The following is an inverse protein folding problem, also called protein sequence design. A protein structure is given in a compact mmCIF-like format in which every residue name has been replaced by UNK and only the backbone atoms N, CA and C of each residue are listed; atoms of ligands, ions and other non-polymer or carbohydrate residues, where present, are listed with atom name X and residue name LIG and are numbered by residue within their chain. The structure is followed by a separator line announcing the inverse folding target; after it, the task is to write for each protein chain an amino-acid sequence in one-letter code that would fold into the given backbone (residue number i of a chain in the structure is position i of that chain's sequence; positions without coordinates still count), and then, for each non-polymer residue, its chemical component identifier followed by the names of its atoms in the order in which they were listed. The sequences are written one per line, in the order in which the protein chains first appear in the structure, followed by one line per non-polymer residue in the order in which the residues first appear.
data_IF_347118009404
#
_entry.id   IF_347118009404
#
_cell.length_a   1.000
_cell.length_b   1.000
_cell.length_c   1.000
_cell.angle_alpha   90.00
_cell.angle_beta   90.00
_cell.angle_gamma   90.00
#
_symmetry.space_group_name_H-M   'P 1'
#
loop_
_entity.id
_entity.type
_entity.pdbx_description
1 polymer ?
#
# COMPACT_ATOMS: atom_id res chain seq x y z
N UNK A 1 3.70 -4.97 -26.44
CA UNK A 1 3.54 -3.46 -25.75
C UNK A 1 2.89 -3.49 -24.32
N UNK A 2 1.44 -4.43 -23.80
CA UNK A 2 1.06 -4.32 -22.39
C UNK A 2 1.74 -5.45 -21.85
N UNK A 3 1.85 -6.42 -21.92
CA UNK A 3 2.70 -7.52 -21.18
C UNK A 3 4.16 -6.88 -20.56
N UNK A 4 4.85 -5.67 -21.40
CA UNK A 4 6.01 -5.04 -20.86
C UNK A 4 5.56 -4.15 -19.93
N UNK A 5 4.14 -2.91 -20.10
CA UNK A 5 3.50 -2.62 -19.30
C UNK A 5 2.93 -2.94 -17.93
N UNK A 6 2.56 -3.97 -17.79
CA UNK A 6 1.92 -4.63 -16.98
C UNK A 6 3.48 -5.17 -16.13
N UNK A 7 4.45 -5.52 -16.64
CA UNK A 7 5.96 -5.99 -16.06
C UNK A 7 6.52 -4.58 -15.41
N UNK A 8 5.95 -3.43 -16.03
CA UNK A 8 6.74 -2.20 -15.14
C UNK A 8 5.77 -1.72 -14.32
N UNK A 9 4.64 -1.65 -14.44
CA UNK A 9 3.87 -1.59 -13.49
C UNK A 9 3.26 -2.62 -12.42
N UNK A 10 4.13 -3.85 -12.39
CA UNK A 10 4.03 -4.66 -10.96
C UNK A 10 5.69 -3.99 -10.86
N UNK A 11 6.29 -4.15 -11.39
CA UNK A 11 7.61 -3.75 -10.78
C UNK A 11 7.75 -2.29 -9.72
N UNK A 12 6.81 -1.08 -10.39
CA UNK A 12 7.16 -0.13 -9.52
C UNK A 12 6.15 0.09 -8.65
N UNK A 13 5.03 -1.12 -8.49
CA UNK A 13 3.87 -1.27 -7.34
C UNK A 13 4.96 -1.76 -6.27
N UNK A 14 5.93 -2.42 -7.01
CA UNK A 14 6.50 -3.44 -5.69
C UNK A 14 7.60 -2.63 -5.04
N UNK A 15 7.92 -1.52 -5.67
CA UNK A 15 9.19 -0.35 -5.72
C UNK A 15 8.11 0.53 -4.20
N UNK A 16 6.86 1.00 -4.88
CA UNK A 16 6.00 1.52 -3.61
C UNK A 16 6.23 1.11 -2.91
N UNK A 17 5.37 0.17 -2.73
CA UNK A 17 5.27 -1.29 -1.53
C UNK A 17 6.57 -1.16 -0.76
N UNK A 18 7.67 -1.22 -0.82
CA UNK A 18 8.87 -1.08 -0.01
C UNK A 18 9.34 -0.14 0.57
N UNK A 19 8.92 0.69 -0.79
CA UNK A 19 9.17 2.39 -0.13
C UNK A 19 8.74 2.93 1.10
N UNK A 20 7.39 2.63 0.80
CA UNK A 20 6.73 3.00 1.63
C UNK A 20 6.81 1.99 3.16
N UNK A 21 7.01 0.64 3.08
CA UNK A 21 6.88 -0.12 3.82
C UNK A 21 8.50 0.44 4.96
N UNK A 22 9.50 0.63 4.45
CA UNK A 22 10.98 1.18 4.65
C UNK A 22 10.17 2.38 5.75
N UNK A 23 9.91 3.26 5.19
CA UNK A 23 9.33 4.87 5.62
C UNK A 23 8.87 4.29 6.85
N UNK A 24 7.67 3.45 7.02
CA UNK A 24 7.17 3.37 8.20
C UNK A 24 7.40 2.89 9.42
N UNK A 25 8.60 1.69 9.33
CA UNK A 25 9.04 1.38 9.98
C UNK A 25 10.29 2.01 10.50
N UNK A 26 10.93 2.60 9.58
CA UNK A 26 12.00 4.39 9.89
C UNK A 26 11.08 5.29 11.14
N UNK A 27 9.93 5.46 10.88
CA UNK A 27 9.06 6.20 11.34
C UNK A 27 8.89 5.57 12.87
N UNK A 28 8.45 4.56 12.83
CA UNK A 28 7.89 3.58 14.16
C UNK A 28 8.92 3.65 14.89
N UNK A 29 10.38 3.40 14.14
CA UNK A 29 11.60 3.43 14.80
C UNK A 29 12.16 4.52 15.84
N UNK A 30 11.94 5.42 15.04
CA UNK A 30 12.30 7.07 15.49
C UNK A 30 11.48 6.86 16.62
N UNK A 31 10.00 7.17 16.21
CA UNK A 31 8.91 7.51 17.35
C UNK A 31 8.95 6.70 18.75
N UNK A 32 8.95 5.50 18.54
CA UNK A 32 8.49 4.22 19.73
C UNK A 32 9.82 3.66 19.91
N UNK A 33 11.04 3.46 19.47
CA UNK A 33 12.41 2.66 18.97
C UNK A 33 12.09 1.50 19.04
N UNK A 34 11.39 1.23 18.17
CA UNK A 34 10.80 -0.16 17.62
C UNK A 34 11.37 -0.60 16.68
N UNK A 35 12.64 -1.39 16.72
CA UNK A 35 13.11 -2.70 15.77
C UNK A 35 12.31 -3.72 15.32
N UNK A 36 11.93 -4.25 14.03
CA UNK A 36 11.60 -5.66 13.57
C UNK A 36 12.40 -6.54 13.65
N UNK A 37 13.63 -5.87 14.38
CA UNK A 37 14.99 -7.17 14.64
C UNK A 37 14.76 -7.85 16.09
N UNK A 38 13.53 -6.84 16.87
CA UNK A 38 13.40 -7.65 17.82
C UNK A 38 12.62 -8.63 18.43
N UNK A 39 11.47 -9.18 17.44
CA UNK A 39 10.82 -10.31 17.31
C UNK A 39 9.48 -9.82 17.92
N UNK A 40 9.18 -8.57 18.53
CA UNK A 40 8.29 -7.78 19.21
C UNK A 40 7.27 -7.13 17.96
N UNK A 41 6.12 -7.68 18.56
CA UNK A 41 4.89 -7.24 17.69
C UNK A 41 4.79 -5.40 17.83
N UNK A 42 4.38 -4.94 16.66
CA UNK A 42 4.25 -3.04 16.99
C UNK A 42 3.46 -2.43 18.47
N UNK A 43 2.40 -3.62 18.68
CA UNK A 43 1.49 -3.15 20.11
C UNK A 43 2.64 -3.50 21.01
N UNK A 44 3.09 -4.79 21.17
CA UNK A 44 3.61 -5.19 22.11
C UNK A 44 4.79 -3.77 22.36
N UNK A 45 5.38 -3.76 21.63
CA UNK A 45 6.51 -2.36 22.04
C UNK A 45 5.79 -0.60 22.22
N UNK A 46 4.71 -0.84 22.04
CA UNK A 46 4.22 0.54 22.63
C UNK A 46 3.39 0.39 23.40
N UNK A 47 2.91 -1.16 24.14
CA UNK A 47 2.60 -1.16 25.10
C UNK A 47 3.83 -0.94 26.37
N UNK A 48 5.17 -1.15 26.27
CA UNK A 48 6.01 -0.97 27.32
C UNK A 48 6.35 0.69 27.44
N UNK A 49 5.86 1.37 26.42
CA UNK A 49 6.45 2.71 26.35
C UNK A 49 4.90 3.42 27.91
N UNK A 50 5.54 4.55 28.05
CA UNK A 50 4.87 5.03 29.30
C UNK A 50 3.60 5.83 28.67
N UNK A 51 2.56 6.01 29.43
CA UNK A 51 1.54 6.43 28.58
C UNK A 51 1.61 7.99 28.17
N UNK A 52 2.25 9.22 29.00
CA UNK A 52 2.49 10.48 27.83
C UNK A 52 3.32 10.29 26.69
N UNK A 53 4.53 9.14 26.76
CA UNK A 53 5.36 9.00 25.23
C UNK A 53 4.53 8.21 24.33
N UNK A 54 2.84 8.19 25.06
CA UNK A 54 2.37 7.62 23.53
C UNK A 54 1.20 8.91 23.36
N UNK A 55 0.98 9.31 24.30
CA UNK A 55 0.09 11.02 24.30
C UNK A 55 1.03 11.62 22.99
N UNK A 56 1.95 11.90 23.48
CA UNK A 56 2.63 13.11 22.43
C UNK A 56 3.07 12.71 20.91
N UNK A 57 3.19 11.87 20.52
CA UNK A 57 3.15 11.18 18.90
C UNK A 57 1.19 11.22 18.35
N UNK A 58 0.67 10.82 19.18
CA UNK A 58 -0.65 10.98 18.70
C UNK A 58 -1.04 12.73 18.53
N UNK A 59 -1.04 13.73 19.23
CA UNK A 59 -1.04 15.16 19.19
C UNK A 59 -0.40 15.47 17.69
N UNK A 60 0.92 15.06 17.90
CA UNK A 60 1.84 15.65 16.74
C UNK A 60 1.17 14.57 15.59
N UNK A 61 0.62 13.62 15.49
CA UNK A 61 0.10 12.74 14.03
C UNK A 61 -1.25 13.70 14.00
N UNK A 62 -2.08 13.88 14.61
CA UNK A 62 -2.86 14.89 14.81
C UNK A 62 -3.33 15.79 13.82
N UNK A 63 -2.20 17.04 14.29
CA UNK A 63 -1.57 18.30 14.00
C UNK A 63 -0.93 18.06 12.37
N UNK A 64 0.17 17.24 12.03
CA UNK A 64 0.54 16.25 10.82
C UNK A 64 -0.79 16.14 9.74
N UNK A 65 -1.40 15.11 10.39
CA UNK A 65 -2.54 15.15 9.75
C UNK A 65 -3.55 15.57 9.13
N UNK A 66 -4.36 16.93 9.99
CA UNK A 66 -4.94 17.90 9.74
C UNK A 66 -4.24 18.82 8.91
N UNK A 67 -3.22 19.47 9.26
CA UNK A 67 -2.27 20.52 8.67
C UNK A 67 -2.05 19.70 7.15
N UNK A 68 -1.79 18.50 6.95
CA UNK A 68 -1.17 17.93 5.86
C UNK A 68 -2.25 17.82 4.86
N UNK A 69 -3.52 17.37 5.23
CA UNK A 69 -4.97 17.03 4.22
C UNK A 69 -5.64 18.42 3.90
N UNK A 70 -5.51 19.65 4.80
CA UNK A 70 -5.80 20.78 4.61
C UNK A 70 -5.11 21.40 3.82
N UNK A 71 -3.73 21.47 3.34
CA UNK A 71 -2.82 21.76 2.69
C UNK A 71 -3.06 21.36 0.81
N UNK A 72 -3.16 19.55 1.64
CA UNK A 72 -3.69 18.78 -0.19
C UNK A 72 -5.12 19.18 -0.47
N UNK A 73 -5.89 19.30 0.32
CA UNK A 73 -7.21 19.85 -0.35
C UNK A 73 -7.35 21.54 -0.79
N UNK A 74 -6.52 22.35 -0.13
CA UNK A 74 -6.25 23.83 -0.68
C UNK A 74 -5.89 24.10 -2.02
N UNK A 75 -4.36 23.42 -1.91
CA UNK A 75 -3.38 23.23 -3.11
C UNK A 75 -3.29 22.72 -3.51
N UNK A 76 -3.78 21.10 -3.89
CA UNK A 76 -3.43 20.14 -5.22
C UNK A 76 -5.03 20.24 -5.14
N UNK A 77 -4.88 19.88 -6.59
CA UNK A 77 -6.16 18.75 -7.06
C UNK A 77 -6.71 17.79 -6.82
N UNK A 78 -7.83 17.88 -6.45
CA UNK A 78 -8.58 17.00 -5.58
C UNK A 78 -8.27 15.54 -5.68
N UNK A 79 -8.33 14.72 -4.43
CA UNK A 79 -8.32 13.41 -4.74
C UNK A 79 -9.10 12.60 -5.38
N UNK A 80 -8.94 11.42 -5.95
CA UNK A 80 -9.98 10.71 -7.30
C UNK A 80 -9.49 9.48 -6.41
N UNK A 81 -10.87 8.92 -5.92
CA UNK A 81 -10.59 7.03 -5.15
C UNK A 81 -10.28 6.40 -6.59
N UNK A 82 -9.75 5.15 -6.21
CA UNK A 82 -9.01 4.12 -7.14
C UNK A 82 -10.06 3.89 -8.17
N UNK A 83 -11.45 3.36 -7.50
CA UNK A 83 -12.38 2.97 -7.99
C UNK A 83 -13.05 3.72 -9.48
N UNK A 84 -12.98 5.22 -8.84
CA UNK A 84 -13.96 6.58 -9.95
C UNK A 84 -12.51 6.13 -11.45
N UNK A 85 -11.23 6.46 -10.93
CA UNK A 85 -10.28 6.12 -11.61
C UNK A 85 -10.06 4.77 -12.58
N UNK A 86 -10.72 3.90 -12.04
CA UNK A 86 -10.76 2.70 -12.64
C UNK A 86 -11.70 2.74 -13.79
N UNK A 87 -12.85 3.14 -13.42
CA UNK A 87 -14.18 3.34 -14.14
C UNK A 87 -14.27 4.28 -15.50
N UNK A 88 -12.92 5.13 -15.39
CA UNK A 88 -12.68 5.92 -16.21
C UNK A 88 -13.38 7.45 -16.63
N UNK A 89 -14.49 7.75 -15.14
CA UNK A 89 -14.74 8.83 -14.43
C UNK A 89 -13.90 9.95 -14.36
N UNK A 90 -12.90 10.03 -13.76
CA UNK A 90 -11.91 11.19 -13.19
C UNK A 90 -10.72 10.50 -13.28
N UNK A 91 -10.04 10.70 -14.23
CA UNK A 91 -8.34 10.87 -13.81
C UNK A 91 -7.40 11.14 -12.49
N UNK A 92 -6.80 10.34 -11.97
CA UNK A 92 -6.08 10.78 -10.61
C UNK A 92 -4.82 11.82 -10.77
N UNK A 93 -4.81 12.93 -10.10
CA UNK A 93 -3.54 13.73 -10.26
C UNK A 93 -2.35 12.50 -9.41
N UNK A 94 -1.66 12.46 -10.15
CA UNK A 94 -0.14 11.76 -9.69
C UNK A 94 0.38 12.60 -8.58
N UNK A 95 0.86 13.74 -8.37
CA UNK A 95 1.28 14.33 -7.72
C UNK A 95 0.80 14.40 -6.21
N UNK A 96 -0.92 14.66 -6.20
CA UNK A 96 -1.65 15.32 -5.53
C UNK A 96 -2.18 13.52 -4.91
N UNK A 97 -1.92 12.36 -5.41
CA UNK A 97 -2.17 11.34 -5.20
C UNK A 97 -1.42 10.33 -4.30
N UNK A 98 0.14 11.05 -4.89
CA UNK A 98 1.09 10.46 -4.12
C UNK A 98 1.61 11.15 -2.09
N UNK A 99 1.28 12.59 -2.88
CA UNK A 99 1.54 13.10 -1.28
C UNK A 99 0.55 12.89 -0.42
N UNK A 100 -0.86 12.92 -0.70
CA UNK A 100 -1.97 12.02 -0.18
C UNK A 100 -1.78 10.75 0.82
N UNK A 101 -1.10 9.76 -0.17
CA UNK A 101 -0.87 8.64 0.23
C UNK A 101 0.56 8.64 0.95
N UNK A 102 1.19 9.30 1.14
CA UNK A 102 2.60 9.19 2.00
C UNK A 102 2.19 10.52 3.19
N UNK A 103 1.30 11.19 3.08
CA UNK A 103 0.55 11.92 4.21
C UNK A 103 0.40 10.45 5.40
N UNK A 104 -0.82 9.82 4.65
CA UNK A 104 -1.25 9.04 5.51
C UNK A 104 -0.61 7.54 5.77
N UNK A 105 0.41 7.51 5.32
CA UNK A 105 1.62 6.52 6.03
C UNK A 105 2.71 6.62 7.08
N UNK A 106 2.73 8.40 7.06
CA UNK A 106 2.87 9.24 7.93
C UNK A 106 2.25 8.62 9.17
N UNK A 107 1.38 9.34 8.95
CA UNK A 107 0.34 9.44 10.37
C UNK A 107 0.21 7.75 11.06
N UNK A 108 -0.41 7.10 9.78
CA UNK A 108 0.09 5.24 10.49
C UNK A 108 1.07 4.75 11.18
N UNK A 109 1.91 5.35 10.83
CA UNK A 109 3.61 4.74 11.02
C UNK A 109 3.72 5.40 12.97
N UNK A 110 2.71 6.76 12.95
CA UNK A 110 2.94 7.68 14.13
C UNK A 110 2.02 6.74 14.94
N UNK A 111 0.83 5.94 14.51
CA UNK A 111 0.04 5.51 15.83
C UNK A 111 -1.25 5.84 15.51
N UNK A 112 -1.51 6.20 14.09
CA UNK A 112 -2.67 6.33 13.57
C UNK A 112 -3.60 5.14 13.63
N UNK A 113 -4.86 5.24 13.62
CA UNK A 113 -5.77 3.68 13.39
C UNK A 113 -6.09 3.56 12.50
N UNK A 114 -5.33 3.67 11.28
CA UNK A 114 -5.82 3.62 10.06
C UNK A 114 -5.34 2.06 9.08
N UNK A 115 -5.52 1.83 8.39
CA UNK A 115 -4.72 0.96 7.36
C UNK A 115 -3.64 1.06 6.88
N UNK A 116 -2.70 0.61 6.84
CA UNK A 116 -1.40 1.10 6.00
C UNK A 116 -1.42 0.56 4.57
N UNK A 117 -2.71 -0.24 4.13
CA UNK A 117 -2.33 -1.14 2.93
C UNK A 117 -3.27 -0.11 1.86
N UNK A 118 -4.56 1.43 1.89
CA UNK A 118 -4.41 1.99 1.17
C UNK A 118 -3.57 2.88 0.86
N UNK A 119 -2.85 3.82 1.71
CA UNK A 119 -1.78 4.11 1.10
C UNK A 119 -0.60 3.86 -0.39
N UNK A 120 0.09 2.43 -0.24
CA UNK A 120 0.60 1.99 -0.98
C UNK A 120 -0.51 1.92 -2.63
N UNK A 121 -1.48 1.33 -2.30
CA UNK A 121 -2.70 1.14 -3.30
C UNK A 121 -2.68 2.14 -4.47
N UNK A 122 -3.04 3.51 -3.35
CA UNK A 122 -3.36 4.45 -4.38
C UNK A 122 -2.19 5.35 -4.87
N UNK A 123 -0.89 5.34 -4.40
CA UNK A 123 0.74 5.64 -5.01
C UNK A 123 0.53 4.75 -6.26
N UNK A 124 0.92 3.65 -6.04
CA UNK A 124 0.97 2.47 -7.06
C UNK A 124 0.21 2.84 -8.44
N UNK A 125 -1.36 3.63 -8.12
CA UNK A 125 -2.51 3.84 -9.06
C UNK A 125 -1.95 4.98 -9.75
N UNK A 126 -1.70 6.11 -8.70
CA UNK A 126 -1.49 7.49 -9.42
C UNK A 126 -0.45 7.60 -9.90
N UNK A 127 0.99 6.39 -10.09
CA UNK A 127 2.06 6.80 -10.53
C UNK A 127 1.78 5.73 -12.34
N UNK A 128 1.13 4.91 -11.91
CA UNK A 128 0.89 4.57 -13.42
C UNK A 128 -0.62 4.87 -13.96
N UNK A 129 -1.14 5.94 -13.88
CA UNK A 129 -2.25 6.57 -14.34
C UNK A 129 -1.37 8.23 -14.98
N UNK A 130 0.14 8.44 -14.66
CA UNK A 130 1.11 9.62 -15.32
C UNK A 130 1.49 8.09 -16.20
N UNK A 131 2.17 7.37 -15.89
CA UNK A 131 2.84 6.40 -16.55
C UNK A 131 2.24 6.33 -18.38
N UNK A 132 0.77 5.31 -18.42
CA UNK A 132 0.34 5.07 -18.94
C UNK A 132 -0.79 6.33 -20.10
N UNK A 133 -0.62 7.62 -19.31
CA UNK A 133 -0.81 9.01 -20.23
C UNK A 133 0.01 8.97 -21.65
N UNK A 134 1.15 8.74 -21.31
CA UNK A 134 2.47 8.66 -22.58
C UNK A 134 2.82 7.90 -23.10
N UNK A 135 1.77 6.53 -23.03
CA UNK A 135 1.34 5.30 -24.01
C UNK A 135 0.21 5.37 -25.12
N UNK A 136 -0.24 5.03 -25.81
CA UNK A 136 -0.92 5.05 -26.89
C UNK A 136 -1.71 3.74 -26.74
N UNK A 137 -2.45 3.68 -26.03
CA UNK A 137 -3.08 2.55 -25.81
C UNK A 137 -4.95 2.49 -25.55
N UNK A 138 -5.32 1.55 -25.66
CA UNK A 138 -6.72 1.93 -25.38
C UNK A 138 -7.30 2.04 -23.67
N UNK A 139 -8.78 2.53 -24.12
CA UNK A 139 -9.07 3.28 -22.65
C UNK A 139 -9.28 1.35 -21.75
N UNK A 140 -9.76 0.57 -22.00
CA UNK A 140 -9.66 -0.11 -21.43
C UNK A 140 -8.23 -0.95 -20.92
N UNK A 141 -7.38 -0.78 -21.40
CA UNK A 141 -5.74 -1.21 -21.03
C UNK A 141 -5.95 -0.30 -19.93
N UNK A 142 -5.68 1.08 -20.11
CA UNK A 142 -5.62 1.66 -18.53
C UNK A 142 -6.18 1.45 -17.62
N UNK A 143 -7.53 1.19 -17.80
CA UNK A 143 -8.31 0.77 -16.34
C UNK A 143 -7.85 -0.12 -16.34
N UNK A 144 -7.08 -1.71 -16.51
CA UNK A 144 -6.95 -2.64 -16.14
C UNK A 144 -5.14 -2.30 -15.65
N UNK A 145 -4.59 -1.55 -16.33
CA UNK A 145 -3.32 -1.08 -15.69
C UNK A 145 -3.57 -1.01 -13.94
N UNK A 146 -4.13 0.55 -14.26
CA UNK A 146 -4.41 1.20 -13.20
C UNK A 146 -4.90 0.32 -11.72
N UNK A 147 -5.74 -0.64 -12.07
CA UNK A 147 -6.96 -1.64 -11.54
C UNK A 147 -5.34 -2.78 -10.70
N UNK A 148 -4.88 -2.90 -11.56
CA UNK A 148 -3.43 -4.03 -11.50
C UNK A 148 -2.64 -3.25 -10.81
N UNK A 149 -2.60 -1.84 -10.58
CA UNK A 149 -1.42 -1.62 -10.00
C UNK A 149 -1.44 -1.12 -8.55
N UNK A 150 -3.28 -0.88 -8.00
CA UNK A 150 -3.51 -1.18 -6.78
C UNK A 150 -3.61 -1.94 -6.30
N UNK A 151 -3.95 -3.57 -6.98
CA UNK A 151 -3.44 -4.78 -6.64
C UNK A 151 -2.60 -4.73 -6.33
N UNK A 152 -1.45 -4.58 -7.02
CA UNK A 152 0.08 -5.17 -6.76
C UNK A 152 0.67 -4.06 -5.77
N UNK A 153 0.14 -2.91 -5.24
CA UNK A 153 0.48 -2.25 -4.24
C UNK A 153 0.28 -2.76 -2.85
N UNK A 154 -1.18 -3.58 -3.07
CA UNK A 154 -1.47 -4.50 -1.92
C UNK A 154 -1.41 -5.59 -1.55
N UNK A 155 -0.49 -6.25 -2.58
CA UNK A 155 0.62 -7.27 -2.79
C UNK A 155 1.46 -7.23 -1.97
N UNK A 156 2.23 -6.23 -2.99
CA UNK A 156 3.67 -5.87 -2.10
C UNK A 156 3.80 -5.64 -0.47
N UNK A 157 2.79 -5.17 -0.07
CA UNK A 157 2.38 -4.54 2.08
C UNK A 157 2.09 -5.99 2.72
N UNK A 158 1.42 -6.87 2.07
CA UNK A 158 0.25 -8.34 2.55
C UNK A 158 1.46 -9.20 1.99
N UNK A 159 2.31 -8.89 1.13
CA UNK A 159 2.98 -10.77 0.51
C UNK A 159 2.18 -11.16 0.01
N UNK A 160 1.21 -11.26 -0.46
CA UNK A 160 -0.03 -12.02 -0.97
C UNK A 160 -0.84 -11.49 -1.87
N UNK A 161 0.06 -12.39 -3.11
CA UNK A 161 -0.42 -11.99 -4.70
C UNK A 161 -1.47 -12.55 -4.86
N UNK A 162 -1.61 -13.75 -4.62
CA UNK A 162 -3.04 -14.29 -5.12
C UNK A 162 -4.48 -13.78 -4.59
N UNK A 163 -4.31 -13.41 -3.27
CA UNK A 163 -5.48 -12.61 -2.84
C UNK A 163 -5.57 -11.37 -3.26
N UNK A 164 -4.15 -10.40 -3.42
CA UNK A 164 -4.15 -9.04 -4.17
C UNK A 164 -4.93 -9.00 -5.65
N UNK A 165 -4.35 -10.20 -6.32
CA UNK A 165 -5.01 -10.26 -7.80
C UNK A 165 -6.89 -11.04 -7.84
N UNK A 166 -7.28 -11.49 -6.66
CA UNK A 166 -8.38 -11.95 -6.23
C UNK A 166 -8.91 -10.70 -6.45
N UNK A 167 -8.67 -9.56 -5.32
CA UNK A 167 -9.06 -8.31 -4.57
C UNK A 167 -9.68 -7.39 -6.28
N UNK A 168 -8.31 -7.45 -6.69
CA UNK A 168 -8.54 -6.63 -8.05
C UNK A 168 -9.39 -6.67 -8.90
N UNK A 169 -10.13 -8.15 -9.08
CA UNK A 169 -10.62 -8.51 -10.19
C UNK A 169 -11.99 -8.38 -9.55
N UNK A 170 -12.48 -8.74 -8.36
CA UNK A 170 -13.61 -8.79 -7.62
C UNK A 170 -14.49 -7.41 -7.56
N UNK A 171 -13.26 -6.20 -6.81
CA UNK A 171 -13.27 -5.17 -6.27
C UNK A 171 -13.13 -3.88 -7.30
N UNK A 172 -12.27 -4.06 -7.82
CA UNK A 172 -11.96 -2.93 -8.78
C UNK A 172 -11.92 -3.32 -10.52
N UNK A 173 -11.56 -4.49 -10.96
CA UNK A 173 -12.46 -4.27 -12.54
C UNK A 173 -13.96 -4.63 -12.54
N UNK A 174 -14.16 -5.91 -11.17
CA UNK A 174 -15.67 -6.36 -11.64
C UNK A 174 -15.88 -7.22 -12.67
N UNK A 175 -14.81 -8.13 -13.38
CA UNK A 175 -14.59 -8.94 -14.65
C UNK A 175 -13.57 -10.20 -14.07
N UNK A 176 -13.80 -11.59 -14.52
CA UNK A 176 -13.82 -12.32 -14.73
C UNK A 176 -12.27 -13.14 -15.64
N UNK A 177 -12.67 -12.29 -16.58
CA UNK A 177 -11.80 -13.02 -18.10
C UNK A 177 -10.38 -12.91 -17.79
N UNK A 178 -9.81 -13.90 -18.83
CA UNK A 178 -8.42 -14.80 -18.33
C UNK A 178 -7.57 -13.56 -19.02
N UNK A 179 -7.63 -12.20 -19.36
CA UNK A 179 -6.76 -11.35 -19.68
C UNK A 179 -6.57 -10.68 -18.87
N UNK A 180 -7.62 -10.31 -17.44
CA UNK A 180 -7.70 -9.55 -16.25
C UNK A 180 -7.07 -10.35 -15.46
N UNK A 181 -7.25 -11.60 -15.48
CA UNK A 181 -6.60 -12.79 -14.30
C UNK A 181 -5.11 -12.64 -14.36
N UNK A 182 -4.66 -13.17 -15.67
CA UNK A 182 -3.33 -12.78 -15.86
C UNK A 182 -2.57 -11.97 -15.40
N UNK A 183 -3.32 -10.77 -16.25
CA UNK A 183 -2.43 -8.90 -16.01
C UNK A 183 -2.31 -8.73 -14.20
N UNK A 184 -3.65 -9.56 -13.75
CA UNK A 184 -3.33 -8.95 -12.24
C UNK A 184 -2.82 -10.15 -10.97
N UNK A 185 -2.39 -10.76 -11.67
CA UNK A 185 -1.62 -12.32 -10.96
C UNK A 185 -0.04 -11.92 -11.19
N UNK A 186 0.18 -11.72 -12.68
CA UNK A 186 1.49 -11.44 -13.03
C UNK A 186 2.14 -10.30 -12.55
N UNK A 187 1.35 -8.69 -12.63
CA UNK A 187 1.53 -7.35 -11.69
C UNK A 187 1.65 -7.65 -10.55
N UNK A 188 0.83 -8.39 -9.67
CA UNK A 188 0.90 -8.53 -8.04
C UNK A 188 2.06 -9.56 -7.51
N UNK A 189 2.23 -10.63 -8.39
CA UNK A 189 3.38 -11.69 -8.23
C UNK A 189 4.62 -11.11 -8.39
N UNK A 190 4.96 -9.96 -9.28
CA UNK A 190 6.08 -9.35 -9.32
C UNK A 190 6.13 -8.09 -8.50
N UNK A 191 5.14 -7.62 -8.08
CA UNK A 191 5.17 -6.79 -6.59
C UNK A 191 5.73 -7.48 -5.57
N UNK A 192 5.14 -8.59 -5.33
CA UNK A 192 5.66 -9.45 -3.99
C UNK A 192 7.04 -9.85 -3.74
N UNK A 193 7.75 -9.90 -5.04
CA UNK A 193 8.74 -10.35 -5.72
C UNK A 193 9.97 -9.64 -5.30
N UNK A 194 9.56 -8.04 -5.78
CA UNK A 194 9.87 -6.78 -5.68
C UNK A 194 10.26 -6.79 -4.33
N UNK A 195 9.67 -6.40 -3.71
CA UNK A 195 9.43 -6.50 -2.16
C UNK A 195 10.33 -7.24 -1.62
N UNK A 196 10.11 -8.34 -1.96
CA UNK A 196 10.64 -9.15 -0.95
C UNK A 196 12.19 -9.19 -0.98
N UNK A 197 12.76 -8.80 -2.93
CA UNK A 197 14.28 -8.60 -2.25
C UNK A 197 14.55 -7.43 -2.33
N UNK A 198 13.74 -6.41 -1.97
CA UNK A 198 14.28 -4.98 -1.07
C UNK A 198 13.63 -5.65 0.83
N UNK A 199 13.73 -6.85 1.23
CA UNK A 199 14.30 -7.50 2.36
C UNK A 199 12.81 -6.97 3.30
N UNK A 200 11.59 -6.91 3.08
CA UNK A 200 10.61 -6.08 3.25
C UNK A 200 9.31 -7.30 4.01
N UNK A 201 9.42 -8.15 2.54
CA UNK A 201 8.28 -9.35 2.76
C UNK A 201 8.51 -10.17 3.65
N UNK A 202 9.11 -10.77 4.67
CA UNK A 202 10.02 -11.84 5.45
C UNK A 202 9.39 -11.26 6.85
N UNK A 203 8.28 -10.11 6.99
CA UNK A 203 8.18 -10.01 8.30
C UNK A 203 6.66 -10.51 8.59
N UNK A 204 6.42 -11.25 9.10
CA UNK A 204 5.20 -12.31 9.41
C UNK A 204 5.09 -11.53 10.51
N UNK A 205 3.56 -10.75 10.25
CA UNK A 205 2.86 -9.92 11.34
C UNK A 205 2.06 -10.53 12.30
N UNK A 206 2.12 -11.43 12.12
CA UNK A 206 1.07 -12.31 13.08
C UNK A 206 1.49 -13.75 13.46
N UNK A 207 2.35 -13.65 14.29
CA UNK A 207 2.50 -15.29 14.78
C UNK A 207 1.24 -15.81 15.33
N UNK A 208 0.83 -16.69 14.84
CA UNK A 208 -0.14 -17.23 15.59
C UNK A 208 0.37 -18.36 16.89
N UNK A 209 0.32 -18.34 17.93
CA UNK A 209 0.56 -18.79 19.12
C UNK A 209 -0.24 -20.04 18.66
N UNK A 210 0.58 -21.59 18.59
CA UNK A 210 0.24 -22.59 18.32
C UNK A 210 -0.83 -23.02 19.50
N UNK A 211 -1.79 -23.25 20.10
CA UNK A 211 -2.18 -23.90 21.72
C UNK A 211 -1.39 -25.12 21.24
N UNK A 212 -0.84 -25.30 22.61
CA UNK A 212 0.12 -26.54 23.35
C UNK A 212 -1.40 -27.28 23.85
N UNK A 213 -1.27 -27.94 22.58
CA UNK A 213 -2.16 -29.27 22.82
C UNK A 213 -1.79 -29.82 23.50
N UNK A 214 -2.24 -29.64 24.98
CA UNK A 214 -1.90 -30.29 26.22
C UNK A 214 -3.16 -31.85 26.11
N UNK A 215 -1.34 -32.71 25.95
CA UNK A 215 -1.52 -34.46 26.18
C UNK A 215 -1.89 -34.62 27.38
N UNK A 216 -3.31 -34.93 27.47
CA UNK A 216 -3.94 -35.34 28.62
C UNK A 216 -4.24 -36.78 27.61
N UNK A 217 -3.41 -37.65 28.28
CA UNK A 217 -3.51 -39.40 28.41
C UNK A 217 -3.23 -39.26 29.75
#
# INVERSE_FOLDING_TARGET
RLIGLIIIVGFIAGLVGASYTHLMHGIQHFVYNYSTADHLSFGAAVARVSPIERLIPLIVCGVIGGVGWVLIHRYGKGVVDIKTAVSGKMEMNPITTVLHATLQIITVAIGSPLGREVAPREASAGITTFLVRHFDIKQEDRQLLIACAAGAGLAAVYNSPLSAAIFTLETLLLTWNIRAMSAALLCCGLATFVTRQAGVGDVIQYTMVQPSLGSHY
#
